data_IF_538324564228
#
_entry.id   IF_538324564228
#
_cell.length_a   1.000
_cell.length_b   1.000
_cell.length_c   1.000
_cell.angle_alpha   90.00
_cell.angle_beta   90.00
_cell.angle_gamma   90.00
#
_symmetry.space_group_name_H-M   'P 1'
#
loop_
_entity.id
_entity.type
_entity.pdbx_description
1 polymer ?
#
# COMPACT_ATOMS: atom_id res chain seq x y z
N UNK A 1 -19.13 -35.64 -34.55
CA UNK A 1 -18.46 -35.25 -33.01
C UNK A 1 -17.66 -34.39 -33.27
N UNK A 2 -17.32 -33.31 -32.03
CA UNK A 2 -16.02 -32.25 -32.11
C UNK A 2 -15.23 -33.04 -31.47
N UNK A 3 -13.39 -32.81 -31.90
CA UNK A 3 -12.50 -32.68 -31.07
C UNK A 3 -12.44 -32.42 -29.86
N UNK A 4 -11.86 -32.67 -28.33
CA UNK A 4 -12.04 -32.33 -26.97
C UNK A 4 -12.14 -31.24 -26.75
N UNK A 5 -11.34 -30.46 -27.65
CA UNK A 5 -10.79 -28.95 -27.53
C UNK A 5 -11.41 -27.95 -28.63
N UNK A 6 -12.28 -28.73 -29.27
CA UNK A 6 -12.92 -27.80 -30.38
C UNK A 6 -14.65 -27.86 -30.00
N UNK A 7 -15.15 -27.70 -29.23
CA UNK A 7 -16.66 -27.31 -28.27
C UNK A 7 -16.90 -25.86 -27.88
N UNK A 8 -16.28 -25.14 -29.32
CA UNK A 8 -17.09 -23.29 -28.07
C UNK A 8 -18.10 -23.52 -29.09
N UNK A 9 -18.47 -24.48 -30.13
CA UNK A 9 -19.79 -24.07 -30.48
C UNK A 9 -20.81 -25.06 -31.07
N UNK A 10 -21.63 -25.18 -30.62
CA UNK A 10 -22.21 -26.96 -31.00
C UNK A 10 -22.09 -27.39 -32.39
N UNK A 11 -21.58 -28.73 -32.43
CA UNK A 11 -21.83 -29.30 -33.86
C UNK A 11 -22.70 -29.03 -34.77
N UNK A 12 -22.07 -29.26 -36.22
CA UNK A 12 -23.48 -29.10 -37.15
C UNK A 12 -22.83 -30.01 -38.11
N UNK A 13 -23.46 -31.20 -39.19
CA UNK A 13 -22.83 -31.17 -40.30
C UNK A 13 -22.42 -30.59 -41.22
N UNK A 14 -21.77 -30.34 -41.85
CA UNK A 14 -21.59 -30.11 -43.66
C UNK A 14 -22.85 -29.53 -44.04
N UNK A 15 -22.93 -28.71 -45.02
CA UNK A 15 -24.09 -28.20 -46.32
C UNK A 15 -23.34 -28.60 -47.35
N UNK A 16 -23.69 -29.49 -48.19
CA UNK A 16 -23.48 -29.67 -49.73
C UNK A 16 -24.14 -28.82 -49.87
N UNK A 17 -25.31 -28.27 -50.26
CA UNK A 17 -25.78 -27.10 -50.61
C UNK A 17 -25.39 -25.63 -51.36
N UNK A 18 -25.11 -25.34 -49.33
CA UNK A 18 -24.79 -24.48 -49.60
C UNK A 18 -22.67 -24.30 -49.75
N UNK A 19 -22.08 -25.00 -49.25
CA UNK A 19 -20.89 -25.51 -49.22
C UNK A 19 -19.96 -24.99 -47.80
N UNK A 20 -21.22 -24.75 -46.78
CA UNK A 20 -20.77 -24.59 -45.47
C UNK A 20 -20.11 -25.93 -44.95
N UNK A 21 -19.03 -26.28 -44.55
CA UNK A 21 -18.15 -26.99 -43.52
C UNK A 21 -18.69 -27.08 -42.24
N UNK A 22 -19.14 -26.11 -41.36
CA UNK A 22 -19.61 -26.30 -40.42
C UNK A 22 -18.53 -27.04 -39.17
N UNK A 23 -17.04 -26.49 -39.42
CA UNK A 23 -16.06 -27.32 -38.59
C UNK A 23 -16.17 -26.66 -37.21
N UNK A 24 -15.86 -27.46 -36.46
CA UNK A 24 -15.96 -27.13 -34.89
C UNK A 24 -14.86 -25.99 -35.34
N UNK A 25 -14.72 -25.32 -33.96
CA UNK A 25 -14.24 -24.03 -33.07
C UNK A 25 -13.44 -24.80 -31.70
N UNK A 26 -12.32 -24.07 -31.70
CA UNK A 26 -11.56 -24.51 -30.87
C UNK A 26 -11.37 -23.54 -29.66
N UNK A 27 -11.49 -24.42 -28.63
CA UNK A 27 -12.11 -23.07 -27.15
C UNK A 27 -10.58 -22.54 -27.11
N UNK A 28 -10.62 -21.39 -26.45
CA UNK A 28 -9.68 -20.15 -25.91
C UNK A 28 -9.33 -20.66 -24.47
N UNK A 29 -8.71 -21.38 -24.37
CA UNK A 29 -8.56 -22.03 -22.86
C UNK A 29 -7.04 -21.65 -22.18
N UNK A 30 -6.70 -20.35 -22.92
CA UNK A 30 -4.79 -19.70 -22.21
C UNK A 30 -4.28 -20.94 -22.15
N UNK A 31 -3.97 -22.16 -22.64
CA UNK A 31 -2.81 -23.13 -22.54
C UNK A 31 -2.90 -23.84 -21.32
N UNK A 32 -4.14 -23.67 -21.09
CA UNK A 32 -4.06 -24.71 -19.30
C UNK A 32 -5.35 -25.18 -19.76
N UNK A 33 -5.95 -26.06 -20.51
CA UNK A 33 -6.63 -26.69 -21.00
C UNK A 33 -6.56 -27.43 -22.07
N UNK A 34 -6.33 -29.21 -21.89
CA UNK A 34 -6.25 -29.86 -23.36
C UNK A 34 -8.20 -30.67 -23.71
N UNK A 35 -9.49 -30.18 -22.94
CA UNK A 35 -10.34 -30.34 -23.39
C UNK A 35 -11.42 -29.42 -23.22
N UNK A 36 -12.51 -29.05 -23.26
CA UNK A 36 -13.69 -28.01 -22.94
C UNK A 36 -14.88 -28.81 -23.44
N UNK A 37 -16.13 -28.46 -22.94
CA UNK A 37 -17.08 -28.96 -23.32
C UNK A 37 -18.16 -27.56 -23.40
N UNK A 38 -19.47 -27.95 -24.52
CA UNK A 38 -19.86 -26.48 -25.10
C UNK A 38 -21.24 -26.37 -23.63
N UNK A 39 -21.51 -25.32 -23.23
CA UNK A 39 -22.46 -24.58 -22.51
C UNK A 39 -23.54 -24.05 -23.21
N UNK A 40 -24.78 -24.56 -22.95
CA UNK A 40 -25.95 -23.40 -23.83
C UNK A 40 -26.29 -22.35 -23.05
N UNK A 41 -25.69 -22.19 -21.80
CA UNK A 41 -25.98 -20.44 -20.55
C UNK A 41 -24.99 -19.77 -21.70
N UNK A 42 -23.63 -20.35 -21.60
CA UNK A 42 -22.58 -19.58 -21.83
C UNK A 42 -22.87 -18.86 -23.27
N UNK A 43 -23.38 -19.74 -24.41
CA UNK A 43 -23.25 -19.72 -25.61
C UNK A 43 -24.59 -18.42 -26.01
N UNK A 44 -25.70 -18.60 -25.14
CA UNK A 44 -26.53 -17.43 -25.32
C UNK A 44 -26.48 -16.46 -24.54
N UNK A 45 -25.52 -16.45 -23.53
CA UNK A 45 -24.80 -14.86 -22.93
C UNK A 45 -24.34 -14.66 -23.73
N UNK A 46 -23.48 -15.30 -24.84
CA UNK A 46 -22.83 -14.56 -26.04
C UNK A 46 -23.19 -13.89 -26.91
N UNK A 47 -24.58 -14.07 -27.35
CA UNK A 47 -24.88 -13.77 -28.33
C UNK A 47 -25.09 -14.67 -29.34
N UNK A 48 -24.47 -16.04 -28.70
CA UNK A 48 -24.27 -17.17 -30.08
C UNK A 48 -22.96 -17.04 -30.88
N UNK A 49 -21.85 -16.96 -29.91
CA UNK A 49 -20.63 -16.74 -30.37
C UNK A 49 -19.51 -17.39 -30.13
N UNK A 50 -19.50 -17.52 -28.45
CA UNK A 50 -18.43 -18.71 -28.05
C UNK A 50 -19.48 -19.37 -27.15
N UNK A 51 -19.41 -20.51 -26.32
CA UNK A 51 -19.88 -21.26 -25.72
C UNK A 51 -19.01 -22.66 -25.04
N UNK A 52 -17.93 -22.12 -25.59
CA UNK A 52 -17.20 -22.93 -25.13
C UNK A 52 -16.37 -22.94 -23.42
N UNK A 53 -16.53 -24.02 -22.17
CA UNK A 53 -15.97 -23.68 -21.18
C UNK A 53 -14.97 -24.54 -20.82
N UNK A 54 -13.52 -24.54 -20.35
CA UNK A 54 -12.51 -25.10 -20.62
C UNK A 54 -12.30 -25.86 -19.07
N UNK A 55 -11.78 -27.25 -19.31
CA UNK A 55 -11.56 -28.29 -17.81
C UNK A 55 -9.86 -27.84 -17.68
N UNK A 56 -10.06 -26.93 -16.70
CA UNK A 56 -8.69 -25.79 -15.98
C UNK A 56 -7.80 -27.12 -15.51
N UNK A 57 -6.68 -26.43 -15.97
CA UNK A 57 -5.58 -27.03 -15.47
C UNK A 57 -4.41 -25.89 -15.06
N UNK A 58 -3.57 -26.48 -14.70
CA UNK A 58 -2.29 -25.30 -13.63
C UNK A 58 -2.80 -24.58 -12.79
N UNK A 59 -3.52 -25.13 -12.06
CA UNK A 59 -4.28 -24.20 -10.98
C UNK A 59 -5.07 -22.98 -11.16
N UNK A 60 -5.98 -22.84 -12.64
CA UNK A 60 -6.09 -21.74 -12.97
C UNK A 60 -7.83 -22.33 -12.79
N UNK A 61 -9.23 -21.13 -12.96
CA UNK A 61 -9.85 -21.40 -12.98
C UNK A 61 -11.13 -20.13 -14.31
N UNK A 62 -11.94 -20.45 -13.94
CA UNK A 62 -13.10 -19.65 -14.85
C UNK A 62 -13.39 -20.33 -16.19
N UNK A 63 -13.84 -20.15 -17.24
CA UNK A 63 -14.55 -20.84 -18.47
C UNK A 63 -13.19 -20.82 -19.58
N UNK A 64 -12.17 -19.72 -19.43
CA UNK A 64 -11.62 -19.73 -20.56
C UNK A 64 -10.07 -20.00 -19.57
N UNK A 65 -10.10 -20.36 -18.07
CA UNK A 65 -9.01 -21.07 -17.71
C UNK A 65 -8.16 -19.24 -17.61
N UNK A 66 -8.95 -18.20 -17.04
CA UNK A 66 -8.14 -17.07 -17.19
C UNK A 66 -8.11 -16.54 -15.60
N UNK A 67 -8.30 -16.73 -14.54
CA UNK A 67 -7.94 -16.56 -13.02
C UNK A 67 -7.11 -18.04 -12.69
N UNK A 68 -6.47 -17.46 -12.13
CA UNK A 68 -6.02 -18.74 -10.32
C UNK A 68 -7.47 -19.10 -10.06
N UNK A 69 -6.99 -19.94 -8.92
CA UNK A 69 -7.94 -20.39 -8.20
C UNK A 69 -7.85 -20.32 -6.55
N UNK A 70 -8.34 -19.78 -6.48
CA UNK A 70 -8.24 -19.49 -4.84
C UNK A 70 -7.18 -19.57 -4.25
N UNK A 71 -6.61 -18.25 -3.39
CA UNK A 71 -5.00 -19.16 -2.24
C UNK A 71 -4.23 -18.61 -3.60
N UNK A 72 -4.48 -18.26 -4.88
CA UNK A 72 -3.06 -18.10 -5.63
C UNK A 72 -3.49 -16.91 -6.36
N UNK A 73 -2.32 -16.14 -6.36
CA UNK A 73 -2.07 -15.04 -7.76
C UNK A 73 -1.41 -15.39 -9.04
N UNK A 74 -1.71 -14.25 -10.02
CA UNK A 74 -0.47 -14.88 -11.06
C UNK A 74 0.57 -13.79 -11.09
N UNK A 75 1.34 -14.51 -10.89
CA UNK A 75 3.05 -13.69 -11.39
C UNK A 75 3.30 -13.41 -12.20
N UNK A 76 3.22 -12.07 -12.01
CA UNK A 76 3.83 -10.67 -13.35
C UNK A 76 4.98 -11.16 -14.07
N UNK A 77 6.00 -11.78 -13.49
CA UNK A 77 7.23 -12.43 -13.83
C UNK A 77 6.95 -13.57 -15.05
N UNK A 78 5.89 -14.34 -15.31
CA UNK A 78 5.59 -15.09 -16.02
C UNK A 78 4.66 -14.96 -16.90
N UNK A 79 4.72 -15.53 -18.01
CA UNK A 79 3.90 -15.59 -19.25
C UNK A 79 2.24 -16.16 -18.90
N UNK A 80 1.37 -15.43 -19.03
CA UNK A 80 0.06 -15.99 -18.76
C UNK A 80 -0.31 -17.45 -19.10
N UNK A 81 0.27 -17.82 -19.96
CA UNK A 81 -0.11 -19.17 -20.20
C UNK A 81 0.71 -20.51 -20.10
N UNK A 82 2.17 -19.93 -18.96
CA UNK A 82 2.93 -20.85 -18.87
C UNK A 82 2.00 -21.53 -17.37
N UNK A 83 2.52 -22.62 -17.25
CA UNK A 83 2.17 -23.85 -16.40
C UNK A 83 2.05 -23.50 -15.14
N UNK A 84 3.41 -22.87 -14.54
CA UNK A 84 3.31 -22.12 -13.49
C UNK A 84 3.30 -20.80 -13.27
N UNK A 85 1.90 -20.33 -14.20
CA UNK A 85 1.78 -18.42 -13.80
C UNK A 85 1.31 -18.69 -12.32
N UNK A 86 0.58 -19.31 -11.99
CA UNK A 86 -0.11 -19.45 -10.60
C UNK A 86 -0.01 -19.48 -9.63
N UNK A 87 1.04 -18.76 -8.43
CA UNK A 87 1.55 -19.22 -7.68
C UNK A 87 0.66 -18.88 -6.28
N UNK A 88 1.07 -19.66 -5.09
CA UNK A 88 0.09 -19.87 -3.79
C UNK A 88 0.53 -18.37 -2.77
N UNK A 89 -0.63 -17.89 -2.58
CA UNK A 89 -0.68 -16.63 -1.91
C UNK A 89 0.27 -16.76 -0.53
N UNK A 90 1.28 -15.86 -0.30
CA UNK A 90 2.17 -16.25 1.28
C UNK A 90 1.59 -15.21 2.29
N UNK A 91 0.39 -15.70 2.50
CA UNK A 91 0.04 -14.46 3.87
C UNK A 91 -0.57 -15.50 5.08
N UNK A 92 -0.08 -14.55 6.15
CA UNK A 92 -0.47 -15.36 7.39
C UNK A 92 -2.10 -15.46 7.34
N UNK A 93 -2.41 -16.40 7.59
CA UNK A 93 -4.36 -16.48 7.80
C UNK A 93 -4.55 -16.00 8.91
N UNK A 94 -3.85 -15.72 10.09
CA UNK A 94 -4.54 -15.23 10.96
C UNK A 94 -4.72 -13.41 10.50
N UNK A 95 -3.61 -12.91 10.07
CA UNK A 95 -3.27 -11.86 9.37
C UNK A 95 -4.01 -11.13 8.28
N UNK A 96 -4.64 -12.18 7.33
CA UNK A 96 -5.12 -12.02 6.24
C UNK A 96 -6.00 -12.92 6.08
N UNK A 97 -7.21 -11.92 5.00
CA UNK A 97 -8.29 -13.41 4.69
C UNK A 97 -8.04 -13.94 3.13
N UNK A 98 -7.46 -12.98 2.21
CA UNK A 98 -6.86 -13.10 0.90
C UNK A 98 -5.51 -12.43 0.74
N UNK A 99 -4.94 -12.41 -0.71
CA UNK A 99 -4.02 -12.01 -1.56
C UNK A 99 -5.01 -11.54 -2.75
N UNK A 100 -3.89 -10.26 -3.14
CA UNK A 100 -4.20 -9.52 -4.45
C UNK A 100 -4.19 -10.89 -5.65
N UNK A 101 -4.85 -11.15 -6.57
CA UNK A 101 -4.87 -12.33 -7.44
C UNK A 101 -3.74 -11.61 -8.68
N UNK A 102 -3.62 -10.43 -8.80
CA UNK A 102 -2.74 -9.75 -10.09
C UNK A 102 -1.72 -9.70 -9.63
N UNK A 103 -0.85 -9.51 -8.37
CA UNK A 103 0.53 -9.64 -7.66
C UNK A 103 1.03 -10.00 -6.54
N UNK A 104 -0.22 -10.68 -5.46
CA UNK A 104 -0.09 -11.48 -4.58
C UNK A 104 0.19 -11.02 -3.33
N UNK A 105 -0.03 -9.54 -3.33
CA UNK A 105 -0.09 -8.76 -1.94
C UNK A 105 -0.92 -9.10 -1.25
N UNK A 106 -0.90 -8.87 0.11
CA UNK A 106 -1.43 -9.47 1.26
C UNK A 106 -2.60 -8.37 1.82
N UNK A 107 -3.75 -9.03 1.73
CA UNK A 107 -4.81 -7.96 2.47
C UNK A 107 -4.98 -7.96 3.79
N UNK A 108 -3.99 -7.19 4.53
CA UNK A 108 -4.04 -6.85 5.81
C UNK A 108 -4.99 -6.68 6.50
N UNK A 109 -5.35 -7.62 8.04
CA UNK A 109 -6.31 -7.03 8.96
C UNK A 109 -6.14 -5.43 9.68
N UNK A 110 -7.27 -5.22 10.05
CA UNK A 110 -6.88 -3.44 10.74
C UNK A 110 -5.62 -3.81 12.34
N UNK A 111 -5.06 -3.14 12.00
CA UNK A 111 -3.93 -2.98 13.21
C UNK A 111 -2.21 -4.01 12.67
N UNK A 112 -2.93 -4.95 11.31
CA UNK A 112 -1.22 -5.94 11.03
C UNK A 112 -0.68 -5.33 10.27
N UNK A 113 0.46 -5.71 10.10
CA UNK A 113 1.26 -5.37 8.69
C UNK A 113 2.33 -6.42 8.56
N UNK A 114 3.22 -6.07 8.10
CA UNK A 114 4.08 -7.12 7.07
C UNK A 114 3.70 -7.52 5.83
N UNK A 115 4.71 -7.60 4.96
CA UNK A 115 4.29 -8.40 2.99
C UNK A 115 4.12 -9.59 3.36
N UNK A 116 3.57 -10.24 4.83
CA UNK A 116 2.57 -11.27 4.84
C UNK A 116 1.66 -11.29 5.82
N UNK A 117 1.23 -10.07 6.62
CA UNK A 117 0.75 -9.71 7.55
C UNK A 117 0.37 -10.47 8.79
N UNK A 118 1.62 -10.42 9.13
CA UNK A 118 2.13 -11.74 10.18
C UNK A 118 2.48 -11.16 11.37
N UNK A 119 2.20 -9.46 11.95
CA UNK A 119 2.91 -9.11 12.77
C UNK A 119 1.85 -7.79 13.27
N UNK A 120 1.74 -7.66 14.32
CA UNK A 120 0.75 -5.83 14.00
C UNK A 120 1.98 -4.77 13.94
N UNK A 121 1.26 -3.73 12.90
CA UNK A 121 1.78 -2.64 12.60
C UNK A 121 2.57 -1.48 14.11
N UNK A 122 3.21 -1.08 14.21
CA UNK A 122 3.78 0.21 14.99
C UNK A 122 2.73 0.54 15.64
N UNK A 123 2.61 1.02 17.08
CA UNK A 123 1.43 1.83 17.73
C UNK A 123 0.07 0.64 17.98
N UNK A 124 0.93 -0.63 17.57
CA UNK A 124 -0.54 -1.80 17.67
C UNK A 124 0.31 -3.01 18.72
N UNK A 125 -0.83 -3.86 19.69
CA UNK A 125 -0.18 -4.83 19.84
C UNK A 125 -1.19 -5.95 20.34
N UNK A 126 -1.09 -7.41 20.59
CA UNK A 126 -1.83 -8.52 20.64
C UNK A 126 -2.36 -8.62 19.25
N UNK A 127 -1.74 -9.36 18.20
CA UNK A 127 -1.74 -10.15 17.14
C UNK A 127 -2.97 -11.17 17.85
N UNK A 128 -3.81 -11.09 16.81
CA UNK A 128 -4.74 -12.10 17.07
C UNK A 128 -6.11 -12.06 15.59
N UNK A 129 -7.02 -13.21 15.53
CA UNK A 129 -7.53 -13.32 14.46
C UNK A 129 -8.29 -12.38 13.84
N UNK A 130 -8.50 -11.32 14.70
CA UNK A 130 -9.30 -9.99 14.15
C UNK A 130 -8.80 -8.96 14.18
N UNK A 131 -7.19 -8.92 14.26
CA UNK A 131 -5.83 -8.37 14.11
C UNK A 131 -4.81 -7.99 15.04
N UNK A 132 -5.28 -6.25 14.97
CA UNK A 132 -3.91 -5.94 16.45
C UNK A 132 -5.03 -4.68 16.78
N UNK A 133 -4.68 -4.56 18.31
CA UNK A 133 -5.35 -3.38 19.01
C UNK A 133 -4.63 -2.57 19.14
N UNK A 134 -5.00 -0.94 19.00
CA UNK A 134 -3.86 0.05 18.95
C UNK A 134 -3.43 0.22 20.56
N UNK A 135 -2.41 1.14 20.39
CA UNK A 135 -1.78 1.14 22.10
C UNK A 135 -2.33 1.88 22.70
N UNK A 136 -2.04 1.90 23.94
CA UNK A 136 -3.20 3.15 24.91
C UNK A 136 -1.83 3.79 25.68
N UNK A 137 -0.57 4.07 24.78
CA UNK A 137 0.51 4.59 25.39
C UNK A 137 0.79 6.25 24.76
N UNK A 138 1.35 7.00 25.47
CA UNK A 138 2.17 8.17 24.75
C UNK A 138 2.87 8.01 23.45
N UNK A 139 3.56 6.90 23.44
CA UNK A 139 4.45 6.71 22.64
C UNK A 139 3.98 4.85 22.45
N UNK A 140 5.01 4.21 21.64
CA UNK A 140 4.58 3.08 21.05
C UNK A 140 4.55 1.94 22.05
N UNK A 141 3.88 1.20 22.13
CA UNK A 141 3.84 -0.02 23.36
C UNK A 141 4.66 -1.80 22.52
N UNK A 142 5.04 -2.81 23.43
CA UNK A 142 5.51 -3.93 23.25
C UNK A 142 3.79 -4.73 22.36
N UNK A 143 4.14 -5.30 21.43
CA UNK A 143 3.61 -5.81 20.01
C UNK A 143 2.63 -6.59 20.76
N UNK A 144 3.48 -7.62 21.83
CA UNK A 144 3.03 -8.97 22.09
C UNK A 144 1.97 -8.69 23.89
N UNK A 145 2.52 -7.70 24.49
CA UNK A 145 2.18 -7.49 25.85
C UNK A 145 1.17 -5.92 26.08
N UNK A 146 1.15 -5.18 25.11
CA UNK A 146 0.74 -3.86 25.23
C UNK A 146 1.88 -2.98 25.58
N UNK A 147 2.93 -3.57 26.66
CA UNK A 147 3.23 -2.79 27.71
C UNK A 147 3.81 -1.62 27.13
N UNK A 148 3.50 -0.04 27.62
CA UNK A 148 4.02 0.87 27.16
C UNK A 148 5.65 1.10 27.19
N UNK A 149 6.35 1.20 25.78
CA UNK A 149 7.80 1.50 25.83
C UNK A 149 8.19 2.81 25.97
N UNK A 150 8.49 2.63 27.46
CA UNK A 150 9.20 3.96 28.46
C UNK A 150 9.62 3.55 29.79
N UNK A 151 11.15 3.51 29.83
CA UNK A 151 11.69 3.27 30.72
C UNK A 151 10.91 3.70 31.73
N UNK A 152 10.88 3.12 33.07
CA UNK A 152 10.80 3.34 34.34
C UNK A 152 11.44 4.82 34.78
N UNK A 153 10.67 5.29 35.98
CA UNK A 153 10.92 6.72 36.88
C UNK A 153 12.09 6.71 37.25
N UNK A 154 12.59 7.64 37.60
CA UNK A 154 13.00 8.34 38.70
C UNK A 154 13.82 9.83 38.64
N UNK A 155 13.62 10.62 39.72
CA UNK A 155 14.56 11.81 40.38
C UNK A 155 16.03 11.12 40.55
N UNK A 156 17.09 11.86 40.08
CA UNK A 156 17.76 12.59 41.35
C UNK A 156 18.74 13.75 40.50
N UNK A 157 18.92 14.93 41.09
CA UNK A 157 19.40 15.98 41.13
C UNK A 157 21.35 15.52 40.82
N UNK A 158 21.00 16.43 39.68
CA UNK A 158 22.73 16.70 39.60
C UNK A 158 22.93 17.64 38.31
N UNK A 159 23.34 18.72 38.69
CA UNK A 159 23.84 19.76 37.43
C UNK A 159 25.16 19.31 36.32
N UNK A 160 24.84 19.72 35.39
CA UNK A 160 25.57 19.66 34.20
C UNK A 160 25.28 20.08 32.81
N UNK A 161 25.90 21.18 32.06
CA UNK A 161 25.23 21.56 31.25
C UNK A 161 25.07 20.97 30.06
N UNK A 162 23.72 20.89 29.53
CA UNK A 162 23.11 21.24 27.90
C UNK A 162 24.12 20.45 27.07
N UNK A 163 23.86 18.86 26.59
CA UNK A 163 23.94 18.39 25.68
C UNK A 163 22.32 18.20 25.24
N UNK A 164 22.13 18.77 24.09
CA UNK A 164 20.74 18.64 23.63
C UNK A 164 19.80 17.25 22.65
N UNK A 165 20.89 16.22 22.44
CA UNK A 165 20.37 15.27 22.14
C UNK A 165 21.00 14.02 22.51
N UNK A 166 20.42 12.97 22.13
CA UNK A 166 21.43 11.18 22.97
C UNK A 166 20.87 10.56 21.22
N UNK A 167 22.07 10.22 21.10
CA UNK A 167 22.60 9.13 19.82
C UNK A 167 22.44 7.76 19.60
N UNK A 168 20.59 7.76 20.15
CA UNK A 168 19.87 6.04 20.03
C UNK A 168 18.80 6.02 19.00
N UNK A 169 18.09 6.62 18.26
CA UNK A 169 16.69 6.61 18.27
C UNK A 169 17.02 6.68 16.64
N UNK A 170 17.51 4.86 16.34
CA UNK A 170 17.00 4.27 15.09
C UNK A 170 15.52 4.38 15.41
N UNK A 171 14.52 4.68 14.27
CA UNK A 171 14.38 3.46 12.90
C UNK A 171 14.21 4.36 11.53
N UNK A 172 14.16 3.33 10.75
CA UNK A 172 13.60 3.37 8.97
C UNK A 172 12.34 2.10 9.57
N UNK A 173 10.97 2.50 8.83
CA UNK A 173 10.66 2.43 8.00
C UNK A 173 8.96 1.28 7.58
N UNK A 174 8.48 1.29 6.68
CA UNK A 174 7.72 1.02 5.63
C UNK A 174 8.31 -0.15 5.53
N UNK A 175 8.80 -1.82 5.39
CA UNK A 175 9.74 -2.81 4.51
C UNK A 175 9.07 -2.53 3.49
N UNK A 176 9.51 -2.25 2.35
CA UNK A 176 9.95 -3.07 0.93
C UNK A 176 11.74 -3.09 1.32
N UNK A 177 12.13 -4.10 1.43
CA UNK A 177 13.56 -4.44 2.18
C UNK A 177 14.34 -4.24 1.10
N UNK A 178 14.39 -3.90 -0.69
CA UNK A 178 15.14 -4.44 -1.34
C UNK A 178 15.80 -3.17 -2.33
N UNK A 179 15.17 -1.81 -1.90
CA UNK A 179 14.84 -0.50 -2.72
C UNK A 179 15.31 0.75 -1.88
N UNK A 180 15.27 0.82 -0.62
CA UNK A 180 15.25 1.73 0.04
C UNK A 180 15.76 1.77 1.34
N UNK A 181 17.70 2.49 1.29
CA UNK A 181 18.35 2.96 2.38
C UNK A 181 18.01 4.91 2.71
N UNK A 182 17.05 5.10 3.75
CA UNK A 182 16.90 6.26 3.85
C UNK A 182 18.47 7.08 4.73
N UNK A 183 18.82 8.05 3.93
CA UNK A 183 20.03 8.66 4.71
C UNK A 183 19.06 9.65 5.51
N UNK A 184 19.52 9.66 7.01
CA UNK A 184 19.10 10.76 7.77
C UNK A 184 19.88 12.03 7.18
N UNK A 185 19.05 13.43 7.10
CA UNK A 185 19.55 14.41 6.82
C UNK A 185 19.32 15.12 8.52
N UNK A 186 20.27 15.05 8.95
CA UNK A 186 20.35 15.89 10.08
C UNK A 186 19.67 17.56 9.72
N UNK A 187 18.84 17.50 11.05
CA UNK A 187 18.19 18.97 11.03
C UNK A 187 19.51 20.13 11.05
N UNK A 188 19.80 21.19 9.43
CA UNK A 188 20.81 22.20 9.48
C UNK A 188 20.20 22.71 10.54
N UNK A 189 21.25 23.69 11.04
CA UNK A 189 21.41 24.94 11.94
C UNK A 189 20.39 26.48 11.18
N UNK A 190 19.61 26.75 12.17
CA UNK A 190 19.06 27.83 11.95
C UNK A 190 19.08 28.78 10.62
N UNK A 191 20.03 28.45 10.36
CA UNK A 191 20.30 29.09 8.84
C UNK A 191 20.68 28.65 8.01
N UNK A 192 20.39 27.07 7.54
CA UNK A 192 19.65 26.16 6.24
C UNK A 192 18.30 26.44 6.56
N UNK A 193 17.77 26.47 7.78
CA UNK A 193 16.28 26.45 7.64
C UNK A 193 15.28 27.94 6.85
N UNK A 194 16.46 29.26 6.98
CA UNK A 194 16.12 30.45 6.74
C UNK A 194 16.53 30.54 5.13
N UNK A 195 17.08 29.67 4.49
CA UNK A 195 17.68 29.72 3.36
C UNK A 195 16.63 28.79 2.37
N UNK A 196 15.83 28.01 3.00
CA UNK A 196 14.76 27.37 2.16
C UNK A 196 13.64 28.24 2.27
N UNK A 197 12.69 28.92 1.35
CA UNK A 197 11.48 29.62 1.07
C UNK A 197 10.03 28.25 0.68
N UNK A 198 10.17 28.26 2.34
CA UNK A 198 8.78 27.76 2.56
C UNK A 198 8.04 28.34 2.32
N UNK A 199 6.72 27.93 1.48
CA UNK A 199 5.60 28.44 0.73
C UNK A 199 4.27 28.02 1.36
N UNK A 200 4.29 26.76 2.15
CA UNK A 200 2.93 26.99 3.90
C UNK A 200 3.59 25.89 4.81
N UNK A 201 3.39 26.20 5.71
CA UNK A 201 3.42 25.75 7.05
C UNK A 201 2.03 25.76 8.03
N UNK A 202 1.65 24.06 7.97
CA UNK A 202 0.47 23.91 8.44
C UNK A 202 0.84 22.70 9.64
N UNK A 203 -0.42 22.79 10.69
CA UNK A 203 -1.05 21.64 11.60
C UNK A 203 -1.68 20.73 10.83
N UNK A 204 -1.52 19.47 10.67
CA UNK A 204 -2.30 18.20 10.39
C UNK A 204 -2.68 17.38 10.78
N UNK A 205 -3.75 16.82 11.00
CA UNK A 205 -4.06 15.44 11.69
C UNK A 205 -3.88 14.26 11.03
N UNK A 206 -2.83 13.23 10.56
CA UNK A 206 -3.36 12.67 9.46
C UNK A 206 -4.44 11.41 9.76
N UNK A 207 -5.41 10.98 8.64
CA UNK A 207 -6.31 10.06 8.79
C UNK A 207 -5.94 8.83 7.72
N UNK A 208 -5.13 8.87 6.93
CA UNK A 208 -4.56 7.94 6.21
C UNK A 208 -3.51 7.95 5.31
N UNK A 209 -2.57 6.90 5.02
CA UNK A 209 -1.68 7.15 4.09
C UNK A 209 -2.05 5.95 3.16
N UNK A 210 -1.94 5.94 1.84
CA UNK A 210 -1.90 5.29 0.67
C UNK A 210 -0.64 5.34 -0.45
N UNK A 211 -0.24 4.11 -0.48
CA UNK A 211 0.64 3.75 -1.37
C UNK A 211 0.05 3.22 -2.74
N UNK A 212 0.91 4.33 -3.95
CA UNK A 212 -0.04 4.00 -5.03
C UNK A 212 0.67 3.97 -6.35
N UNK A 213 1.93 3.69 -5.72
CA UNK A 213 2.87 2.71 -6.46
C UNK A 213 4.20 3.56 -7.77
N UNK A 214 3.47 4.63 -7.78
CA UNK A 214 4.12 5.98 -8.39
C UNK A 214 4.47 7.36 -7.83
N UNK A 215 2.76 7.18 -6.33
CA UNK A 215 3.58 8.58 -5.29
C UNK A 215 2.89 8.04 -4.55
N UNK A 216 2.66 8.52 -3.24
CA UNK A 216 2.01 8.30 -1.46
C UNK A 216 1.09 9.59 -1.58
N UNK A 217 0.08 8.73 -1.27
CA UNK A 217 -1.56 9.95 -0.94
C UNK A 217 -1.59 9.72 0.29
N UNK A 218 -1.41 11.19 1.03
CA UNK A 218 -1.78 11.12 2.64
C UNK A 218 -2.97 11.90 3.11
N UNK A 219 -4.05 11.15 3.70
CA UNK A 219 -5.20 12.30 4.04
C UNK A 219 -4.88 12.80 5.38
N UNK A 220 -5.21 13.60 5.22
CA UNK A 220 -4.92 14.33 6.78
C UNK A 220 -6.23 15.40 6.77
N UNK A 221 -6.42 16.06 7.83
CA UNK A 221 -7.06 17.43 8.21
C UNK A 221 -6.24 18.50 8.90
N UNK A 222 -6.28 19.02 8.20
CA UNK A 222 -5.99 20.71 8.43
C UNK A 222 -6.97 21.42 9.98
N UNK A 223 -5.85 21.10 10.55
CA UNK A 223 -6.03 22.04 12.10
C UNK A 223 -5.53 23.09 11.97
N UNK A 224 -4.83 23.39 11.57
CA UNK A 224 -4.45 25.23 11.72
C UNK A 224 -3.50 25.31 10.50
N UNK A 225 -3.55 26.46 9.99
CA UNK A 225 -2.62 26.88 8.82
C UNK A 225 -1.88 28.46 9.88
N UNK A 226 -0.19 27.59 9.84
CA UNK A 226 0.76 28.68 10.43
C UNK A 226 0.95 29.86 10.01
N UNK A 227 1.37 29.36 8.71
CA UNK A 227 1.75 30.49 7.82
C UNK A 227 1.30 29.58 5.74
N UNK A 228 0.90 30.63 5.48
CA UNK A 228 0.72 30.47 3.96
C UNK A 228 1.21 31.86 2.92
N UNK A 229 2.02 31.49 1.98
CA UNK A 229 2.53 32.25 1.03
C UNK A 229 1.80 31.88 -0.38
N UNK A 230 1.47 30.90 -0.06
CA UNK A 230 1.01 29.88 -1.63
C UNK A 230 -0.67 30.52 -2.63
N UNK A 231 -0.05 30.52 -3.75
CA UNK A 231 -1.16 30.69 -4.51
C UNK A 231 -2.53 29.93 -4.36
N UNK A 232 -2.48 29.05 -3.27
CA UNK A 232 -3.57 27.85 -2.99
C UNK A 232 -4.25 28.08 -1.85
N UNK A 233 -3.57 29.06 -1.06
CA UNK A 233 -4.65 29.55 -0.69
C UNK A 233 -5.42 28.37 0.55
N UNK A 234 -4.20 27.63 1.41
CA UNK A 234 -4.54 26.67 2.58
C UNK A 234 -5.72 27.03 3.53
N UNK A 235 -6.83 26.18 3.39
CA UNK A 235 -7.85 26.39 4.88
C UNK A 235 -8.43 24.96 5.29
N UNK A 236 -8.61 25.20 6.42
CA UNK A 236 -8.91 24.16 7.55
C UNK A 236 -9.99 23.55 7.10
N UNK A 237 -9.89 21.88 7.08
CA UNK A 237 -10.55 20.83 6.44
C UNK A 237 -9.95 19.67 6.29
N UNK A 238 -10.23 18.95 5.47
CA UNK A 238 -10.27 17.23 5.01
C UNK A 238 -9.10 18.09 3.55
N UNK A 239 -8.15 17.45 3.61
CA UNK A 239 -7.36 17.53 2.27
C UNK A 239 -6.42 16.04 2.20
N UNK A 240 -5.46 16.14 1.10
CA UNK A 240 -4.66 14.93 0.59
C UNK A 240 -3.85 15.88 0.13
N UNK A 241 -2.43 15.05 0.97
CA UNK A 241 -1.22 15.85 0.94
C UNK A 241 -0.55 14.95 0.15
N UNK A 242 0.53 15.59 -0.79
CA UNK A 242 1.75 14.78 -1.63
C UNK A 242 2.57 15.35 -1.48
N UNK A 243 3.33 14.50 -0.35
CA UNK A 243 4.73 14.60 -0.37
C UNK A 243 5.92 14.76 -1.15
N UNK A 244 6.11 15.11 -1.83
CA UNK A 244 7.46 15.20 -3.51
C UNK A 244 8.39 14.70 -2.09
N UNK A 245 8.60 13.24 -2.75
CA UNK A 245 9.72 12.37 -2.34
C UNK A 245 9.21 11.08 -3.09
N UNK A 246 8.85 11.11 -4.31
CA UNK A 246 8.12 9.77 -5.10
C UNK A 246 9.17 10.05 -6.83
N UNK A 247 10.51 10.51 -6.64
CA UNK A 247 11.36 10.44 -7.55
C UNK A 247 11.74 9.39 -8.22
N UNK A 248 12.32 8.88 -9.16
CA UNK A 248 13.03 7.66 -9.88
C UNK A 248 13.60 6.79 -8.19
N UNK A 249 13.97 6.73 -7.80
CA UNK A 249 14.31 6.39 -6.42
C UNK A 249 13.60 6.16 -5.19
N UNK A 250 12.20 6.77 -4.81
CA UNK A 250 11.23 6.09 -4.00
C UNK A 250 11.28 5.95 -2.52
N UNK A 251 11.93 6.50 -2.13
CA UNK A 251 11.90 6.22 -0.67
C UNK A 251 11.57 7.54 0.05
N UNK A 252 10.25 8.07 1.30
CA UNK A 252 9.69 8.63 1.74
C UNK A 252 10.46 8.39 3.32
N UNK A 253 10.93 9.42 4.15
CA UNK A 253 11.61 8.97 5.33
C UNK A 253 10.81 9.06 6.53
N UNK A 254 9.63 9.96 6.22
CA UNK A 254 9.35 10.32 7.48
C UNK A 254 7.84 9.57 8.00
N UNK A 255 8.22 9.13 8.96
CA UNK A 255 6.53 8.06 9.21
C UNK A 255 5.54 9.00 9.54
N UNK A 256 4.24 8.61 8.51
CA UNK A 256 3.01 9.85 9.08
C UNK A 256 2.06 8.29 9.65
N UNK A 257 1.60 8.65 11.28
CA UNK A 257 0.86 7.57 11.33
C UNK A 257 -0.62 8.32 11.72
N UNK A 258 -1.43 7.42 11.17
CA UNK A 258 -2.88 8.06 11.32
C UNK A 258 -3.06 8.17 12.71
N UNK A 259 -4.08 8.89 12.72
CA UNK A 259 -4.55 9.60 14.35
C UNK A 259 -3.52 10.87 14.78
N UNK A 260 -2.29 10.80 14.55
CA UNK A 260 -1.14 11.79 14.86
C UNK A 260 -1.00 13.18 14.25
N UNK A 261 -0.65 14.12 15.13
CA UNK A 261 -0.30 15.34 15.11
C UNK A 261 0.75 16.03 14.15
N UNK A 262 1.00 16.23 13.09
CA UNK A 262 2.35 16.60 12.59
C UNK A 262 2.01 18.31 12.14
N UNK A 263 3.67 18.71 12.25
CA UNK A 263 3.70 19.87 11.70
C UNK A 263 4.17 19.46 10.20
N UNK A 264 3.23 20.05 8.90
CA UNK A 264 3.90 19.89 7.69
C UNK A 264 4.50 21.06 7.26
N UNK A 265 5.78 21.68 6.52
CA UNK A 265 6.49 22.75 5.72
C UNK A 265 7.00 22.16 5.03
N UNK A 266 6.06 23.10 3.48
CA UNK A 266 6.56 22.84 2.43
C UNK A 266 7.22 23.64 1.50
N UNK A 267 8.19 23.57 0.43
CA UNK A 267 8.74 23.96 -0.70
C UNK A 267 9.78 23.27 -1.11
N UNK A 268 9.38 22.53 -2.74
CA UNK A 268 10.70 21.42 -3.34
C UNK A 268 11.08 20.60 -2.90
N UNK A 269 11.20 20.35 -1.58
CA UNK A 269 11.34 19.50 -0.34
C UNK A 269 10.45 19.97 0.68
N UNK A 270 9.39 18.92 0.91
CA UNK A 270 8.16 18.66 1.99
C UNK A 270 9.22 18.04 3.20
N UNK A 271 9.19 18.80 4.73
CA UNK A 271 9.55 18.31 5.74
C UNK A 271 8.08 18.11 6.78
N UNK A 272 8.30 17.05 7.09
CA UNK A 272 6.87 16.26 8.45
C UNK A 272 7.73 16.33 9.70
N UNK A 273 7.31 16.81 10.66
CA UNK A 273 7.83 16.94 12.30
C UNK A 273 6.71 16.35 12.93
N UNK A 274 6.71 15.59 13.87
CA UNK A 274 5.50 15.10 14.95
C UNK A 274 5.24 16.48 15.63
N UNK A 275 3.44 16.66 15.80
CA UNK A 275 3.67 18.28 16.26
C UNK A 275 3.82 18.27 18.02
N UNK A 276 4.32 19.15 18.66
CA UNK A 276 4.42 19.87 20.12
C UNK A 276 4.03 20.91 20.05
N UNK A 277 3.59 21.59 21.23
CA UNK A 277 3.11 22.64 21.10
C UNK A 277 3.88 24.11 21.50
N UNK A 278 5.15 23.18 21.89
CA UNK A 278 6.43 24.50 21.81
C UNK A 278 7.09 24.20 20.10
N UNK A 279 6.39 23.81 19.49
CA UNK A 279 7.01 23.67 17.76
C UNK A 279 6.09 25.26 17.15
N UNK A 280 5.07 25.23 17.93
CA UNK A 280 4.20 26.58 17.12
C UNK A 280 5.17 27.84 17.66
N UNK A 281 5.36 28.08 18.60
CA UNK A 281 5.88 29.43 19.01
C UNK A 281 7.30 29.60 18.60
N UNK A 282 8.09 28.22 18.75
CA UNK A 282 9.51 28.33 18.18
C UNK A 282 9.38 28.91 16.28
N UNK A 283 8.32 28.33 15.99
CA UNK A 283 8.26 28.68 14.03
C UNK A 283 7.94 29.75 14.03
N UNK A 284 6.81 30.49 14.89
CA UNK A 284 6.62 32.29 14.90
C UNK A 284 7.57 32.90 15.23
N UNK A 285 8.31 32.44 16.16
CA UNK A 285 9.59 33.06 16.27
C UNK A 285 10.76 33.06 15.26
N UNK A 286 10.47 31.76 14.80
CA UNK A 286 12.05 31.95 13.64
C UNK A 286 11.63 32.54 12.62
N UNK A 287 10.38 32.61 12.06
CA UNK A 287 9.65 33.39 10.95
C UNK A 287 10.01 35.09 11.23
N UNK A 288 9.77 35.36 12.82
CA UNK A 288 9.77 36.97 13.12
C UNK A 288 11.39 37.26 13.21
N UNK A 289 12.34 36.54 13.59
CA UNK A 289 13.34 37.19 14.33
C UNK A 289 14.85 36.49 13.21
N UNK A 290 14.79 35.16 12.36
CA UNK A 290 16.25 34.95 11.79
C UNK A 290 15.58 34.88 10.29
N UNK A 291 14.76 34.69 10.15
CA UNK A 291 14.46 34.55 8.13
C UNK A 291 13.84 35.87 7.74
N UNK A 292 14.30 37.14 8.33
CA UNK A 292 14.12 38.49 7.88
C UNK A 292 15.26 39.44 7.43
#
# INVERSE_FOLDING_TARGET
RCDRLYNDRPWQPANGLTGEAHQCVKCKCNGHAESCHFDKTVWLRSGQRSGGVCDCLHNTSGHHCQHCQSGLYRDPERPSTAPDSCRPCMCNHAGSTYCNPDNGDCVCKPGVGGPHCDQCMLGYWGFDEYGCKPCQCAGDCDPYTGDCMFGSESDHNSTAENHLFRTEERFSGFSHPDKCLCKQQAPGSSKLFCNVKYVYAVKVRVLGAHDKGSHAEVDVKVLKVLWDNSCLRLSRGNRTLYPESWTSRGCTCSVLFPGMEYLVVGHEDSIVKPWRPSLSRKFHQLLKTKCS
#
